data_IF_782352851080
#
_entry.id   IF_782352851080
#
_cell.length_a   1.000
_cell.length_b   1.000
_cell.length_c   1.000
_cell.angle_alpha   90.00
_cell.angle_beta   90.00
_cell.angle_gamma   90.00
#
_symmetry.space_group_name_H-M   'P 1'
#
loop_
_entity.id
_entity.type
_entity.pdbx_description
1 polymer ?
#
# COMPACT_ATOMS: atom_id res chain seq x y z
N UNK A 1 21.11 -3.56 -3.09
CA UNK A 1 20.43 -4.67 -3.73
C UNK A 1 19.66 -4.04 -5.04
N UNK A 2 19.06 -4.83 -5.55
CA UNK A 2 19.11 -4.93 -7.36
C UNK A 2 17.89 -3.82 -6.98
N UNK A 3 17.37 -3.00 -8.39
CA UNK A 3 16.60 -1.92 -8.58
C UNK A 3 15.06 -2.69 -8.37
N UNK A 4 15.06 -3.95 -8.79
CA UNK A 4 13.64 -4.78 -8.84
C UNK A 4 13.13 -5.38 -7.24
N UNK A 5 14.33 -4.79 -6.74
CA UNK A 5 13.65 -5.35 -5.27
C UNK A 5 12.82 -4.58 -3.99
N UNK A 6 11.87 -5.51 -3.25
CA UNK A 6 10.88 -4.34 -3.27
C UNK A 6 10.86 -3.47 -2.33
N UNK A 7 12.51 -3.96 -1.28
CA UNK A 7 12.71 -2.59 -0.66
C UNK A 7 12.97 -0.99 -1.48
N UNK A 8 14.27 -0.99 -2.27
CA UNK A 8 13.72 -0.14 -2.99
C UNK A 8 13.23 0.28 -4.18
N UNK A 9 12.02 -0.85 -4.52
CA UNK A 9 10.94 -0.39 -5.54
C UNK A 9 9.90 0.79 -4.27
N UNK A 10 10.04 0.10 -2.86
CA UNK A 10 8.89 1.22 -1.54
C UNK A 10 9.54 1.31 -0.60
N UNK A 11 10.66 2.13 -1.30
CA UNK A 11 11.59 3.24 0.07
C UNK A 11 10.90 4.54 -0.70
N UNK A 12 9.80 4.76 1.01
CA UNK A 12 9.12 5.90 1.11
C UNK A 12 9.90 7.08 1.08
N UNK A 13 11.50 7.42 1.46
CA UNK A 13 12.07 8.40 1.19
C UNK A 13 12.27 8.74 -0.07
N UNK A 14 12.12 7.94 -1.15
CA UNK A 14 12.66 7.61 -2.44
C UNK A 14 11.46 8.46 -3.93
N UNK A 15 10.03 9.08 -3.10
CA UNK A 15 9.44 9.50 -4.10
C UNK A 15 9.23 10.80 -3.54
N UNK A 16 8.96 11.64 -4.03
CA UNK A 16 8.61 13.34 -4.23
C UNK A 16 6.93 13.15 -4.83
N UNK A 17 6.23 13.94 -3.73
CA UNK A 17 6.57 13.58 -1.97
C UNK A 17 7.00 12.83 -1.25
N UNK A 18 7.12 12.47 -0.24
CA UNK A 18 7.49 10.90 -0.05
C UNK A 18 6.81 10.31 0.54
N UNK A 19 6.34 8.85 -0.05
CA UNK A 19 5.39 7.74 -0.05
C UNK A 19 5.65 7.41 1.79
N UNK A 20 4.88 8.40 2.63
CA UNK A 20 4.94 7.32 3.63
C UNK A 20 3.81 6.62 4.43
N UNK A 21 3.83 5.67 4.40
CA UNK A 21 3.00 4.71 5.16
C UNK A 21 2.85 3.58 6.28
N UNK A 22 2.23 3.73 7.39
CA UNK A 22 2.21 2.93 8.64
C UNK A 22 1.34 1.36 8.36
N UNK A 23 1.92 0.35 7.98
CA UNK A 23 1.66 -0.84 7.99
C UNK A 23 1.21 -1.72 9.27
N UNK A 24 0.01 -2.40 8.79
CA UNK A 24 -0.60 -3.57 9.62
C UNK A 24 -0.93 -4.65 9.29
N UNK A 25 -0.26 -4.81 8.05
CA UNK A 25 -0.13 -6.37 7.41
C UNK A 25 -0.03 -7.59 8.05
N UNK A 26 -1.14 -8.66 7.56
CA UNK A 26 -0.65 -9.74 8.29
C UNK A 26 -1.19 -11.19 7.68
N UNK A 27 -0.24 -12.10 7.75
CA UNK A 27 -0.11 -13.26 7.16
C UNK A 27 -1.87 -13.72 7.14
N UNK A 28 -2.04 -14.60 6.29
CA UNK A 28 -3.31 -15.32 6.17
C UNK A 28 -3.24 -16.30 5.25
N UNK A 29 -3.94 -17.62 5.82
CA UNK A 29 -3.93 -18.61 5.44
C UNK A 29 -5.58 -19.56 5.74
N UNK A 30 -5.79 -20.61 4.51
CA UNK A 30 -7.19 -21.06 4.54
C UNK A 30 -7.27 -22.05 3.45
N UNK A 31 -8.66 -22.52 3.15
CA UNK A 31 -8.45 -24.06 2.36
C UNK A 31 -8.41 -23.19 0.96
N UNK A 32 -8.49 -21.83 0.54
CA UNK A 32 -8.43 -21.13 -0.56
C UNK A 32 -7.02 -20.56 -1.15
N UNK A 33 -6.05 -20.48 -0.34
CA UNK A 33 -4.70 -20.53 -0.48
C UNK A 33 -3.89 -19.89 1.17
N UNK A 34 -3.21 -18.96 0.72
CA UNK A 34 -2.29 -18.34 1.64
C UNK A 34 -1.51 -17.10 1.24
N UNK A 35 -1.22 -16.46 1.98
CA UNK A 35 -0.15 -14.98 1.69
C UNK A 35 -0.41 -13.85 3.03
N UNK A 36 -0.36 -12.74 2.40
CA UNK A 36 -0.45 -11.66 2.82
C UNK A 36 -1.38 -10.95 2.76
N UNK A 37 -2.34 -10.49 3.94
CA UNK A 37 -3.40 -9.46 3.76
C UNK A 37 -2.59 -8.06 4.17
N UNK A 38 -1.93 -7.49 2.93
CA UNK A 38 -1.48 -5.81 2.87
C UNK A 38 -2.48 -5.03 3.13
N UNK A 39 -2.07 -4.50 4.18
CA UNK A 39 -3.16 -2.91 4.88
C UNK A 39 -2.41 -2.09 5.48
N UNK A 40 -2.36 -0.92 4.99
CA UNK A 40 -1.72 0.83 5.44
C UNK A 40 -2.31 1.51 5.65
N UNK A 41 -2.01 2.61 6.27
CA UNK A 41 -3.13 3.41 6.63
C UNK A 41 -1.56 4.88 6.21
N UNK A 42 -2.02 5.77 6.19
CA UNK A 42 -1.42 7.13 5.22
C UNK A 42 -2.42 8.52 5.45
N UNK A 43 -1.82 9.70 5.30
CA UNK A 43 -2.56 11.00 5.10
C UNK A 43 -3.86 10.68 3.75
N UNK A 44 -3.80 10.32 3.00
CA UNK A 44 -4.16 10.46 1.60
C UNK A 44 -4.24 9.06 0.57
N UNK A 45 -4.57 9.13 -0.57
CA UNK A 45 -4.23 7.67 -1.34
C UNK A 45 -3.05 7.93 -2.33
N UNK A 46 -2.48 9.34 -2.30
CA UNK A 46 -1.16 9.28 -3.32
C UNK A 46 -0.22 8.81 -2.68
N UNK A 47 0.36 8.69 -1.21
CA UNK A 47 1.28 7.55 -0.96
C UNK A 47 1.14 6.45 -1.47
N UNK A 48 0.06 5.60 -1.41
CA UNK A 48 -0.29 4.21 -1.84
C UNK A 48 -0.20 4.08 -3.41
N UNK A 49 -0.60 4.67 -3.99
CA UNK A 49 -0.57 5.21 -5.70
C UNK A 49 0.95 5.15 -5.89
N UNK A 50 1.21 6.13 -6.01
CA UNK A 50 2.89 6.24 -6.03
C UNK A 50 3.55 4.83 -5.98
N UNK A 51 3.55 4.32 -4.78
CA UNK A 51 4.08 2.86 -4.30
C UNK A 51 3.70 1.79 -5.33
N UNK A 52 2.20 2.18 -5.87
CA UNK A 52 1.99 0.70 -6.26
C UNK A 52 2.39 1.24 -8.09
N UNK A 53 2.09 2.30 -8.23
CA UNK A 53 2.61 2.39 -10.01
C UNK A 53 4.14 2.30 -9.86
N UNK A 54 4.98 2.51 -9.17
CA UNK A 54 6.36 2.08 -9.11
C UNK A 54 6.42 0.44 -8.70
N UNK A 55 6.08 -0.10 -8.37
CA UNK A 55 5.26 -1.67 -7.85
C UNK A 55 5.04 -2.31 -9.02
N UNK A 56 4.25 -1.92 -10.19
CA UNK A 56 3.81 -2.46 -11.41
C UNK A 56 4.25 -1.93 -12.48
N UNK A 57 5.30 -1.22 -12.42
CA UNK A 57 6.38 -0.72 -13.23
C UNK A 57 5.95 0.64 -13.74
N UNK A 58 4.69 1.11 -14.01
CA UNK A 58 4.28 2.23 -14.55
C UNK A 58 4.98 3.71 -14.28
N UNK A 59 6.46 3.33 -13.82
CA UNK A 59 7.16 4.58 -13.91
C UNK A 59 8.37 4.49 -14.77
N UNK A 60 9.22 3.59 -14.88
CA UNK A 60 10.42 2.55 -15.16
C UNK A 60 10.30 1.60 -16.16
N UNK A 61 9.29 1.10 -16.36
CA UNK A 61 9.12 -0.26 -17.16
C UNK A 61 9.73 -2.05 -15.77
N UNK A 62 10.21 -1.21 -14.77
CA UNK A 62 10.23 -2.37 -14.20
C UNK A 62 9.56 -2.70 -12.77
N UNK A 63 9.16 -3.88 -12.95
CA UNK A 63 8.26 -4.75 -11.84
C UNK A 63 8.86 -4.78 -11.04
N UNK A 64 8.09 -5.06 -9.82
CA UNK A 64 8.65 -5.61 -8.24
C UNK A 64 9.09 -7.26 -8.31
N UNK A 65 10.03 -7.42 -8.10
CA UNK A 65 10.57 -8.88 -8.21
C UNK A 65 9.41 -9.79 -7.35
N UNK A 66 8.64 -9.20 -6.53
CA UNK A 66 7.69 -10.03 -5.37
C UNK A 66 6.62 -10.34 -6.24
N UNK A 67 6.45 -9.62 -7.42
CA UNK A 67 5.55 -10.78 -8.69
C UNK A 67 5.63 -11.56 -9.43
N UNK A 68 7.09 -12.00 -8.59
CA UNK A 68 7.32 -13.64 -9.27
C UNK A 68 6.69 -14.79 -8.67
N UNK A 69 6.69 -14.28 -7.41
CA UNK A 69 5.97 -15.73 -6.38
C UNK A 69 4.80 -15.37 -5.85
N UNK A 70 4.04 -13.76 -5.54
CA UNK A 70 3.01 -13.43 -5.26
C UNK A 70 2.38 -12.80 -5.98
N UNK A 71 1.18 -12.87 -6.08
CA UNK A 71 -0.08 -11.28 -6.67
C UNK A 71 -0.95 -10.89 -6.36
N UNK A 72 -0.92 -10.01 -6.07
CA UNK A 72 -2.33 -9.12 -5.44
C UNK A 72 -3.56 -9.30 -6.12
N UNK A 73 -4.90 -10.49 -5.08
CA UNK A 73 -6.09 -10.72 -5.61
C UNK A 73 -7.09 -10.01 -5.53
N UNK A 74 -6.92 -8.92 -4.57
CA UNK A 74 -7.95 -8.26 -3.85
C UNK A 74 -7.52 -7.22 -3.90
N UNK A 75 -8.04 -5.60 -3.89
CA UNK A 75 -7.96 -4.78 -3.70
C UNK A 75 -9.32 -3.73 -3.09
N UNK A 76 -8.99 -2.47 -1.81
CA UNK A 76 -9.82 -1.83 -1.51
C UNK A 76 -9.45 -0.50 -1.21
N UNK A 77 -10.06 0.40 -1.46
CA UNK A 77 -9.58 1.58 -0.84
C UNK A 77 -10.23 2.55 0.31
N UNK A 78 -10.24 2.90 1.35
CA UNK A 78 -11.25 3.47 2.59
C UNK A 78 -10.56 4.35 2.85
N UNK A 79 -11.84 4.99 3.29
CA UNK A 79 -11.69 7.20 4.47
C UNK A 79 -11.73 6.45 5.68
N UNK A 80 -10.95 6.27 6.83
CA UNK A 80 -11.47 6.03 8.36
C UNK A 80 -11.33 7.91 8.91
N UNK A 81 -12.99 7.81 8.95
CA UNK A 81 -13.40 8.80 9.66
C UNK A 81 -13.06 9.36 11.06
N UNK A 82 -12.52 10.79 11.02
CA UNK A 82 -11.88 10.75 12.70
C UNK A 82 -12.87 10.71 13.65
N UNK A 83 -12.56 10.40 15.17
CA UNK A 83 -13.77 10.19 16.45
C UNK A 83 -13.65 11.28 17.05
N UNK A 84 -14.36 11.87 17.34
CA UNK A 84 -14.84 13.32 18.07
C UNK A 84 -15.77 12.68 19.15
N UNK A 85 -15.42 13.00 20.56
CA UNK A 85 -16.39 12.82 21.10
C UNK A 85 -17.24 11.12 21.21
N UNK A 86 -16.30 10.45 20.88
CA UNK A 86 -17.07 9.16 20.80
C UNK A 86 -18.02 8.92 19.69
N UNK A 87 -17.95 9.88 18.54
CA UNK A 87 -18.73 9.26 17.31
C UNK A 87 -18.28 9.74 16.15
N UNK A 88 -18.05 8.55 14.99
CA UNK A 88 -17.55 9.21 13.92
C UNK A 88 -18.18 10.66 13.10
N UNK A 89 -16.92 11.12 12.67
CA UNK A 89 -17.49 12.23 11.92
C UNK A 89 -17.18 12.15 10.25
N UNK A 90 -18.52 12.15 9.92
CA UNK A 90 -18.66 11.77 8.75
C UNK A 90 -18.41 12.82 7.43
N UNK A 91 -19.22 14.27 8.33
CA UNK A 91 -18.78 15.51 7.17
C UNK A 91 -17.60 15.48 6.29
N UNK A 92 -17.50 16.01 5.08
CA UNK A 92 -16.74 16.72 4.53
C UNK A 92 -15.65 17.83 5.33
N UNK A 93 -15.21 17.54 6.06
CA UNK A 93 -13.85 18.53 6.57
C UNK A 93 -12.54 17.87 6.09
N UNK A 94 -12.33 18.42 4.96
CA UNK A 94 -10.95 18.38 4.49
C UNK A 94 -10.10 20.21 4.78
#
# INVERSE_FOLDING_TARGET
APQTAHVKRTAQESFDPEAFVVRRSMPWADARGEGLVFLAFGRDLTAFEALLHRMVGLEDGLTDALFRFTRPVTHAAFWCPPVTGGRLVLGAGG
#
